data_IF_140601348878
#
_entry.id   IF_140601348878
#
_cell.length_a   1.000
_cell.length_b   1.000
_cell.length_c   1.000
_cell.angle_alpha   90.00
_cell.angle_beta   90.00
_cell.angle_gamma   90.00
#
_symmetry.space_group_name_H-M   'P 1'
#
loop_
_entity.id
_entity.type
_entity.pdbx_description
1 polymer ?
#
# COMPACT_ATOMS: atom_id res chain seq x y z
N UNK A 1 -15.56 2.69 -3.02
CA UNK A 1 -15.53 1.86 -2.24
C UNK A 1 -17.05 1.87 -1.28
N UNK A 2 -16.84 3.49 -0.83
CA UNK A 2 -18.53 3.56 0.12
C UNK A 2 -19.96 3.36 -0.53
N UNK A 3 -19.89 3.31 -1.51
CA UNK A 3 -20.77 2.82 -2.33
C UNK A 3 -21.86 1.31 -2.55
N UNK A 4 -20.55 0.44 -2.35
CA UNK A 4 -20.68 -0.90 -2.69
C UNK A 4 -21.23 -2.28 -1.57
N UNK A 5 -20.60 -1.31 -0.14
CA UNK A 5 -21.09 -1.81 1.31
C UNK A 5 -22.24 -1.04 1.32
N UNK A 6 -23.35 -2.37 2.22
CA UNK A 6 -24.59 -1.90 2.83
C UNK A 6 -24.40 -1.18 4.11
N UNK A 7 -25.06 -0.69 4.86
CA UNK A 7 -24.52 -0.32 6.35
C UNK A 7 -24.38 -1.35 7.30
N UNK A 8 -23.54 -1.22 7.93
CA UNK A 8 -22.43 -2.53 9.25
C UNK A 8 -21.94 -3.39 8.18
N UNK A 9 -21.42 -3.35 6.91
CA UNK A 9 -20.76 -3.87 6.00
C UNK A 9 -19.20 -3.72 6.63
N UNK A 10 -18.12 -4.98 6.30
CA UNK A 10 -17.09 -5.00 6.67
C UNK A 10 -15.89 -4.53 5.46
N UNK A 11 -15.36 -3.63 5.47
CA UNK A 11 -14.31 -3.59 4.30
C UNK A 11 -12.93 -4.12 4.91
N UNK A 12 -12.15 -4.88 3.73
CA UNK A 12 -10.92 -5.36 3.48
C UNK A 12 -10.19 -4.85 2.37
N UNK A 13 -9.07 -3.95 3.12
CA UNK A 13 -8.49 -3.14 2.02
C UNK A 13 -7.00 -3.43 2.20
N UNK A 14 -6.29 -4.07 1.24
CA UNK A 14 -5.13 -4.23 1.01
C UNK A 14 -4.42 -3.22 -0.29
N UNK A 15 -3.54 -2.48 0.42
CA UNK A 15 -2.91 -0.99 -0.10
C UNK A 15 -1.37 -0.87 0.54
N UNK A 16 -0.45 0.15 -0.37
CA UNK A 16 0.76 0.36 -0.62
C UNK A 16 0.97 1.15 0.35
N UNK A 17 1.75 1.10 1.38
CA UNK A 17 2.17 2.46 2.33
C UNK A 17 3.92 2.64 2.19
N UNK A 18 4.02 3.89 3.08
CA UNK A 18 5.33 4.25 3.27
C UNK A 18 5.07 4.70 4.57
N UNK A 19 6.63 5.28 5.13
CA UNK A 19 6.79 5.39 6.48
C UNK A 19 6.66 6.57 6.49
N UNK A 20 5.56 7.79 7.51
CA UNK A 20 5.62 9.01 8.04
C UNK A 20 4.84 9.52 8.73
N UNK A 21 4.48 10.55 9.01
CA UNK A 21 3.54 11.39 9.92
C UNK A 21 2.20 10.86 9.26
N UNK A 22 1.47 11.06 10.19
CA UNK A 22 0.35 11.24 9.77
C UNK A 22 -0.23 12.65 9.27
N UNK A 23 -0.93 12.51 8.05
CA UNK A 23 -0.71 13.63 6.97
C UNK A 23 -0.04 13.40 5.72
N UNK A 24 1.10 13.01 5.95
CA UNK A 24 1.97 12.43 4.68
C UNK A 24 1.37 11.57 3.66
N UNK A 25 1.76 11.60 2.72
CA UNK A 25 1.08 11.08 1.78
C UNK A 25 2.53 10.98 0.37
N UNK A 26 3.45 10.01 0.02
CA UNK A 26 4.21 9.69 -1.36
C UNK A 26 3.34 9.65 -2.25
N UNK A 27 3.83 10.83 -3.78
CA UNK A 27 2.92 11.17 -4.57
C UNK A 27 4.09 10.92 -5.62
N UNK A 28 4.54 10.02 -6.30
CA UNK A 28 5.71 9.91 -7.35
C UNK A 28 4.98 10.88 -8.62
N UNK A 29 6.17 11.29 -9.49
CA UNK A 29 5.99 12.05 -10.58
C UNK A 29 5.62 11.75 -11.47
N UNK A 30 6.26 10.48 -11.52
CA UNK A 30 6.54 9.36 -13.45
C UNK A 30 5.91 8.09 -12.80
N UNK A 31 6.80 7.55 -12.04
CA UNK A 31 6.69 6.00 -11.86
C UNK A 31 7.41 5.41 -10.43
N UNK A 32 6.71 4.74 -9.28
CA UNK A 32 7.03 4.23 -8.62
C UNK A 32 7.24 2.68 -8.14
N UNK A 33 8.43 2.25 -7.84
CA UNK A 33 8.85 0.71 -8.40
C UNK A 33 8.03 0.05 -9.64
N UNK A 34 8.72 1.08 -10.44
CA UNK A 34 8.45 0.27 -11.84
C UNK A 34 6.89 1.13 -12.55
N UNK A 35 6.14 0.76 -11.44
CA UNK A 35 4.64 0.78 -12.04
C UNK A 35 4.75 2.09 -12.46
N UNK A 36 3.83 2.57 -13.44
CA UNK A 36 3.14 3.74 -14.08
C UNK A 36 1.90 4.03 -12.88
N UNK A 37 1.31 5.05 -13.09
CA UNK A 37 -0.46 5.21 -12.71
C UNK A 37 -0.54 5.35 -11.31
N UNK A 38 0.54 5.50 -10.69
CA UNK A 38 0.83 5.41 -8.79
C UNK A 38 0.08 6.92 -8.22
N UNK A 39 -0.38 7.27 -7.81
CA UNK A 39 -1.27 8.35 -7.01
C UNK A 39 -0.67 9.12 -5.70
N UNK A 40 -1.13 7.95 -5.00
CA UNK A 40 -1.23 7.88 -3.54
C UNK A 40 -0.85 6.86 -2.83
N UNK A 41 0.69 7.05 -2.41
CA UNK A 41 0.77 5.80 -1.42
C UNK A 41 1.17 6.43 0.13
N UNK A 42 0.03 6.75 1.09
CA UNK A 42 -0.17 7.07 2.12
C UNK A 42 0.93 6.75 2.91
N UNK A 43 1.15 7.24 4.51
CA UNK A 43 1.35 6.84 5.77
C UNK A 43 0.23 5.98 6.14
N UNK A 44 0.44 5.13 6.95
CA UNK A 44 -0.62 3.96 7.59
C UNK A 44 -1.41 5.08 8.56
N UNK A 45 -0.88 6.31 9.49
CA UNK A 45 -1.51 7.29 9.60
C UNK A 45 -2.54 8.18 9.12
N UNK A 46 -2.01 8.41 8.26
CA UNK A 46 -3.20 9.08 6.56
C UNK A 46 -3.83 7.89 6.12
N UNK A 47 -3.87 6.68 6.06
CA UNK A 47 -5.15 5.72 5.73
C UNK A 47 -6.10 5.89 6.92
N UNK A 48 -5.92 5.66 7.75
CA UNK A 48 -6.78 5.75 8.68
C UNK A 48 -7.41 6.74 8.95
N UNK A 49 -6.74 8.37 8.79
CA UNK A 49 -7.71 9.33 9.00
C UNK A 49 -8.56 9.89 7.51
N UNK A 50 -8.16 8.88 6.60
CA UNK A 50 -8.96 8.89 5.09
C UNK A 50 -10.00 7.37 5.04
N UNK A 51 -9.96 6.87 5.91
CA UNK A 51 -11.05 5.69 6.33
C UNK A 51 -11.73 6.21 7.13
N UNK A 52 -11.33 7.03 7.92
CA UNK A 52 -12.51 7.36 9.52
C UNK A 52 -12.96 8.75 8.90
N UNK A 53 -12.55 9.76 8.08
CA UNK A 53 -13.35 10.90 6.77
C UNK A 53 -13.89 10.03 6.22
N UNK A 54 -14.02 8.74 5.27
CA UNK A 54 -14.89 7.84 4.35
C UNK A 54 -16.18 7.70 5.03
N UNK A 55 -16.14 7.91 6.76
CA UNK A 55 -17.33 6.81 7.59
C UNK A 55 -16.91 5.67 8.05
N UNK A 56 -15.74 4.94 7.93
CA UNK A 56 -15.36 4.12 8.51
C UNK A 56 -15.02 3.83 9.90
N UNK A 57 -15.41 2.72 10.55
CA UNK A 57 -15.20 2.74 11.89
C UNK A 57 -14.34 1.63 12.13
N UNK A 58 -13.51 1.19 13.57
CA UNK A 58 -13.40 0.16 13.66
C UNK A 58 -12.11 -0.03 13.40
N UNK A 59 -11.35 0.61 12.98
CA UNK A 59 -10.28 0.57 11.75
C UNK A 59 -9.05 -0.37 12.42
N UNK A 60 -8.93 -1.53 12.11
CA UNK A 60 -7.54 -2.47 12.52
C UNK A 60 -6.74 -2.76 11.24
N UNK A 61 -5.69 -2.72 11.88
CA UNK A 61 -4.56 -2.76 10.86
C UNK A 61 -4.03 -4.56 11.16
N UNK A 62 -4.51 -5.56 10.34
CA UNK A 62 -4.20 -7.05 10.51
C UNK A 62 -2.98 -7.56 9.98
N UNK A 63 -2.18 -6.67 9.14
CA UNK A 63 -0.86 -7.46 8.37
C UNK A 63 -0.25 -6.10 8.20
N UNK A 64 1.08 -5.72 8.34
CA UNK A 64 2.31 -5.05 7.80
C UNK A 64 3.41 -5.62 6.84
N UNK A 65 3.28 -5.96 6.04
CA UNK A 65 4.38 -6.75 5.00
C UNK A 65 5.62 -5.55 4.47
N UNK A 66 6.21 -5.76 5.17
CA UNK A 66 7.94 -5.38 4.02
C UNK A 66 7.78 -6.89 3.03
N UNK A 67 7.34 -6.16 1.62
CA UNK A 67 7.09 -7.04 0.94
C UNK A 67 8.88 -7.47 0.59
N UNK A 68 8.83 -8.78 1.03
CA UNK A 68 9.94 -9.79 0.73
C UNK A 68 10.34 -10.13 -0.44
N UNK A 69 11.15 -10.73 -1.02
CA UNK A 69 11.64 -11.49 -2.29
C UNK A 69 11.23 -13.01 -2.55
N UNK A 70 11.19 -13.58 -1.07
CA UNK A 70 10.56 -14.66 -1.09
C UNK A 70 9.14 -14.95 -1.78
N UNK A 71 8.63 -13.75 -1.42
CA UNK A 71 6.72 -13.80 -1.57
C UNK A 71 6.44 -13.43 -3.00
N UNK A 72 7.22 -12.86 -3.53
CA UNK A 72 7.40 -12.12 -5.18
C UNK A 72 8.43 -12.77 -5.90
N UNK A 73 8.58 -13.94 -6.64
CA UNK A 73 9.52 -14.24 -6.87
C UNK A 73 9.38 -14.62 -8.75
N UNK A 74 9.85 -14.47 -9.68
CA UNK A 74 10.10 -15.04 -10.64
C UNK A 74 9.76 -17.00 -10.77
N UNK A 75 8.73 -17.25 -11.82
CA UNK A 75 8.49 -18.36 -11.72
C UNK A 75 8.65 -18.77 -13.05
N UNK A 76 8.78 -19.65 -14.04
CA UNK A 76 8.68 -20.52 -15.31
C UNK A 76 7.32 -20.01 -15.72
N UNK A 77 6.29 -19.50 -14.69
CA UNK A 77 5.12 -19.08 -15.31
C UNK A 77 5.06 -17.92 -15.57
N UNK A 78 6.24 -16.77 -15.05
CA UNK A 78 5.94 -15.47 -14.91
C UNK A 78 7.30 -14.75 -15.00
N UNK A 79 7.81 -14.98 -16.03
CA UNK A 79 9.22 -14.60 -16.81
C UNK A 79 9.36 -12.92 -16.59
N UNK A 80 8.42 -12.21 -16.49
CA UNK A 80 8.72 -10.51 -16.34
C UNK A 80 9.53 -10.01 -15.07
N UNK A 81 9.68 -9.09 -15.00
CA UNK A 81 9.97 -8.52 -13.93
C UNK A 81 9.73 -7.90 -12.87
N UNK A 82 10.32 -8.37 -11.59
CA UNK A 82 9.75 -8.94 -10.64
C UNK A 82 10.17 -7.31 -9.00
N UNK A 83 9.59 -8.24 -8.06
CA UNK A 83 9.92 -6.87 -7.01
C UNK A 83 11.48 -6.49 -6.86
N UNK A 84 12.30 -7.59 -7.06
CA UNK A 84 13.82 -7.42 -7.26
C UNK A 84 14.15 -6.00 -7.88
N UNK A 85 13.63 -6.23 -9.63
CA UNK A 85 14.27 -5.44 -10.71
C UNK A 85 13.08 -3.67 -10.08
N UNK A 86 12.42 -3.56 -9.21
CA UNK A 86 11.87 -2.10 -8.66
C UNK A 86 12.57 -1.82 -7.27
N UNK A 87 13.57 -2.43 -6.78
CA UNK A 87 14.23 -1.56 -5.44
C UNK A 87 15.80 -1.84 -5.88
N UNK A 88 16.28 -0.81 -5.04
CA UNK A 88 17.71 -0.66 -5.47
C UNK A 88 18.49 -1.80 -4.45
N UNK A 89 19.51 -2.20 -5.65
CA UNK A 89 20.08 -3.35 -5.28
C UNK A 89 21.55 -3.02 -3.94
N UNK A 90 21.32 -2.11 -3.92
CA UNK A 90 22.55 -1.14 -2.82
C UNK A 90 21.87 -0.63 -1.33
N UNK A 91 20.26 -0.44 -1.44
CA UNK A 91 19.72 -0.04 -0.33
C UNK A 91 18.34 -0.74 -0.61
N UNK A 92 17.99 -1.60 0.00
CA UNK A 92 16.64 -2.63 -0.08
C UNK A 92 15.21 -1.45 0.65
N UNK A 93 15.48 -0.51 0.84
CA UNK A 93 14.69 1.01 1.85
C UNK A 93 14.18 1.69 0.32
N UNK A 94 14.58 1.26 -0.68
CA UNK A 94 14.50 2.32 -1.59
C UNK A 94 14.14 1.91 -3.27
N UNK A 95 13.02 2.26 -3.91
CA UNK A 95 13.00 1.90 -5.10
C UNK A 95 14.49 2.56 -6.34
N UNK A 96 14.11 1.71 -7.19
CA UNK A 96 15.40 2.21 -8.47
C UNK A 96 15.02 4.02 -8.91
N UNK A 97 13.66 4.40 -8.34
CA UNK A 97 13.51 6.03 -9.02
C UNK A 97 14.13 6.43 -7.21
N UNK A 98 14.78 6.11 -6.59
CA UNK A 98 15.41 6.47 -5.58
C UNK A 98 13.96 7.05 -4.47
N UNK A 99 13.09 6.54 -4.55
CA UNK A 99 11.61 6.63 -3.34
C UNK A 99 11.87 5.37 -2.46
N UNK A 100 10.68 5.96 -1.14
CA UNK A 100 11.10 4.66 -0.30
C UNK A 100 10.22 3.54 -0.95
N UNK A 101 11.01 2.54 -0.74
CA UNK A 101 10.71 0.93 -0.86
C UNK A 101 9.05 1.08 -0.72
N UNK A 102 7.87 0.06 -1.53
CA UNK A 102 6.63 -0.17 -1.26
C UNK A 102 6.82 -1.10 0.17
N UNK A 103 5.55 -0.81 1.23
CA UNK A 103 5.34 -1.94 2.29
C UNK A 103 3.92 -2.12 2.22
N UNK A 104 3.22 -3.05 2.39
CA UNK A 104 1.91 -3.24 2.55
C UNK A 104 1.29 -3.48 3.28
N UNK A 105 -0.19 -3.25 3.19
CA UNK A 105 -0.99 -3.26 4.74
C UNK A 105 -2.19 -3.79 4.43
N UNK A 106 -2.86 -4.87 5.31
CA UNK A 106 -4.05 -5.37 5.42
C UNK A 106 -4.63 -4.45 6.46
N UNK A 107 -5.55 -3.41 6.06
CA UNK A 107 -7.15 -2.91 7.01
C UNK A 107 -8.32 -3.39 6.78
N UNK A 108 -8.77 -3.93 8.36
CA UNK A 108 -10.52 -4.22 8.55
C UNK A 108 -11.23 -2.98 8.97
N UNK A 109 -11.92 -2.51 8.15
CA UNK A 109 -13.03 -1.62 8.96
C UNK A 109 -14.54 -1.82 8.70
N UNK A 110 -15.22 -1.04 9.35
CA UNK A 110 -16.66 -1.13 9.91
C UNK A 110 -17.12 -0.22 8.94
N UNK A 111 -18.06 -0.40 8.03
CA UNK A 111 -19.05 0.93 7.29
C UNK A 111 -19.94 1.54 8.50
N UNK A 112 -20.01 2.78 8.56
CA UNK A 112 -20.62 3.36 9.78
C UNK A 112 -22.73 3.10 9.00
N UNK A 113 -23.22 2.62 10.07
CA UNK A 113 -24.64 2.43 9.78
C UNK A 113 -25.25 3.60 9.15
#
# INVERSE_FOLDING_TARGET
MQTLSRPGGELVLETLYVDGASGYSLVPEKRYARMSNIWFVPSIGTLEQWLSRCGFKNIQLVDKSETTNDEQRQTEWMPFASLEDAIDANDFSRTTEGLPAPKKVVVLANKSS
#
